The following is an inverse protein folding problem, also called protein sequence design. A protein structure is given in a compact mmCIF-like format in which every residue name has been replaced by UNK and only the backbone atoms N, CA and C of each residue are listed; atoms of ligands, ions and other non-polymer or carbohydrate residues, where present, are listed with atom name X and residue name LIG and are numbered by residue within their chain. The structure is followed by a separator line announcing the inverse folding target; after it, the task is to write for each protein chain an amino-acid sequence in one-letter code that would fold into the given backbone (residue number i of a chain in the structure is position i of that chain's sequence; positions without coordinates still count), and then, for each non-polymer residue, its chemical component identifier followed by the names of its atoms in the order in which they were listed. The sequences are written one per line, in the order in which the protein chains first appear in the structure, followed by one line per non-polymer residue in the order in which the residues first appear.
data_IF_041736289833
#
_entry.id   IF_041736289833
#
_cell.length_a   1.000
_cell.length_b   1.000
_cell.length_c   1.000
_cell.angle_alpha   90.00
_cell.angle_beta   90.00
_cell.angle_gamma   90.00
#
_symmetry.space_group_name_H-M   'P 1'
#
loop_
_entity.id
_entity.type
_entity.pdbx_description
1 polymer ?
#
# COMPACT_ATOMS: atom_id res chain seq x y z
N UNK A 1 -14.19 -19.53 -64.56
CA UNK A 1 -13.12 -19.65 -63.05
C UNK A 1 -12.99 -18.28 -62.71
N UNK A 2 -14.20 -18.00 -61.75
CA UNK A 2 -14.22 -16.39 -61.37
C UNK A 2 -14.69 -16.49 -59.65
N UNK A 3 -15.39 -17.84 -59.84
CA UNK A 3 -15.89 -17.80 -58.45
C UNK A 3 -14.97 -18.27 -57.22
N UNK A 4 -13.86 -18.90 -57.32
CA UNK A 4 -13.20 -19.56 -56.56
C UNK A 4 -12.39 -18.64 -55.62
N UNK A 5 -11.83 -17.17 -56.42
CA UNK A 5 -10.83 -16.46 -55.68
C UNK A 5 -11.67 -14.92 -54.67
N UNK A 6 -13.32 -15.37 -54.65
CA UNK A 6 -14.03 -14.51 -53.56
C UNK A 6 -13.95 -15.17 -52.33
N UNK A 7 -13.83 -16.47 -52.33
CA UNK A 7 -14.00 -16.70 -50.54
C UNK A 7 -13.16 -16.58 -49.70
N UNK A 8 -11.57 -16.76 -50.22
CA UNK A 8 -10.14 -16.47 -49.52
C UNK A 8 -10.55 -14.76 -48.79
N UNK A 9 -10.80 -13.95 -49.92
CA UNK A 9 -10.76 -12.87 -49.89
C UNK A 9 -11.32 -12.00 -48.98
N UNK A 10 -13.06 -12.57 -49.19
CA UNK A 10 -14.13 -12.56 -48.19
C UNK A 10 -13.49 -12.73 -46.58
N UNK A 11 -13.35 -14.23 -46.82
CA UNK A 11 -12.64 -14.60 -44.84
C UNK A 11 -11.01 -13.87 -44.59
N UNK A 12 -10.59 -13.63 -45.40
CA UNK A 12 -9.22 -12.23 -45.22
C UNK A 12 -10.19 -11.34 -44.59
N UNK A 13 -11.22 -10.45 -45.30
CA UNK A 13 -11.51 -9.28 -45.22
C UNK A 13 -12.65 -9.26 -43.59
N UNK A 14 -13.02 -10.30 -43.24
CA UNK A 14 -13.52 -11.02 -42.31
C UNK A 14 -12.95 -11.16 -41.25
N UNK A 15 -11.71 -11.88 -41.09
CA UNK A 15 -10.75 -11.88 -40.28
C UNK A 15 -10.22 -10.29 -39.69
N UNK A 16 -9.84 -9.16 -40.73
CA UNK A 16 -9.64 -7.91 -40.04
C UNK A 16 -10.28 -7.11 -40.10
N UNK A 17 -12.13 -7.44 -39.51
CA UNK A 17 -13.03 -6.45 -39.38
C UNK A 17 -12.95 -6.96 -37.74
N UNK A 18 -12.92 -8.29 -37.61
CA UNK A 18 -12.90 -8.91 -36.02
C UNK A 18 -11.56 -7.93 -35.25
N UNK A 19 -10.39 -7.30 -35.86
CA UNK A 19 -9.62 -6.38 -34.91
C UNK A 19 -10.05 -5.46 -34.55
N UNK A 20 -11.03 -4.72 -35.06
CA UNK A 20 -10.99 -3.54 -35.07
C UNK A 20 -11.80 -3.44 -33.35
N UNK A 21 -12.67 -4.44 -33.48
CA UNK A 21 -13.81 -4.52 -32.29
C UNK A 21 -12.88 -5.02 -31.10
N UNK A 22 -11.90 -5.40 -30.84
CA UNK A 22 -10.63 -5.65 -29.44
C UNK A 22 -10.75 -4.49 -29.16
N UNK A 23 -10.86 -3.18 -29.54
CA UNK A 23 -10.77 -2.42 -28.44
C UNK A 23 -11.63 -2.32 -27.57
N UNK A 24 -11.95 -2.81 -27.00
CA UNK A 24 -13.07 -2.29 -25.77
C UNK A 24 -12.53 -1.12 -25.27
N UNK A 25 -13.17 0.28 -25.55
CA UNK A 25 -13.01 1.09 -24.31
C UNK A 25 -13.38 0.71 -23.18
N UNK A 26 -12.19 0.91 -21.84
CA UNK A 26 -12.45 0.84 -20.93
C UNK A 26 -12.44 2.02 -20.58
N UNK A 27 -13.58 3.08 -21.02
CA UNK A 27 -13.89 4.46 -20.30
C UNK A 27 -14.05 4.14 -18.80
N UNK A 28 -12.79 4.56 -17.87
CA UNK A 28 -12.81 4.89 -16.35
C UNK A 28 -13.86 5.93 -16.04
N UNK A 29 -15.10 5.40 -15.85
CA UNK A 29 -15.89 5.90 -15.11
C UNK A 29 -15.17 6.80 -13.43
N UNK A 30 -15.12 8.38 -13.73
CA UNK A 30 -14.42 8.53 -12.54
C UNK A 30 -15.64 9.01 -11.79
N UNK A 31 -16.09 7.87 -10.87
CA UNK A 31 -16.44 7.62 -9.87
C UNK A 31 -16.61 8.48 -8.23
N UNK A 32 -16.78 9.76 -8.35
CA UNK A 32 -16.82 10.77 -7.41
C UNK A 32 -17.00 9.97 -6.02
N UNK A 33 -16.19 9.34 -4.77
CA UNK A 33 -16.50 9.35 -3.69
C UNK A 33 -16.77 10.10 -2.78
N UNK A 34 -18.36 10.27 -2.35
CA UNK A 34 -18.33 11.31 -1.27
C UNK A 34 -17.92 10.75 -0.06
N UNK A 35 -17.36 11.71 0.57
CA UNK A 35 -16.92 11.05 2.31
C UNK A 35 -17.73 11.88 3.33
N UNK A 36 -18.11 11.23 4.06
CA UNK A 36 -18.69 11.82 5.20
C UNK A 36 -17.90 12.01 6.47
N UNK A 37 -17.33 13.16 6.67
CA UNK A 37 -16.41 13.49 7.95
C UNK A 37 -16.96 13.02 9.06
N UNK A 38 -16.42 13.07 10.25
CA UNK A 38 -16.96 12.83 11.61
C UNK A 38 -17.22 14.18 11.91
N UNK A 39 -18.33 14.68 13.26
CA UNK A 39 -18.33 15.86 13.95
C UNK A 39 -17.39 15.98 14.63
N UNK A 40 -16.57 16.48 14.23
CA UNK A 40 -15.48 17.15 15.21
C UNK A 40 -15.47 18.11 16.12
N UNK A 41 -15.56 18.05 16.97
CA UNK A 41 -16.02 18.91 18.42
C UNK A 41 -15.12 20.18 18.54
N UNK A 42 -15.66 21.92 18.82
CA UNK A 42 -14.54 22.96 19.06
C UNK A 42 -14.75 23.02 20.78
N UNK A 43 -13.67 23.50 20.85
CA UNK A 43 -13.76 24.17 22.52
C UNK A 43 -12.96 25.66 22.25
N UNK A 44 -13.24 26.57 23.52
CA UNK A 44 -12.89 27.59 23.75
C UNK A 44 -11.42 27.85 24.13
N UNK A 45 -10.62 27.21 23.13
CA UNK A 45 -8.47 27.18 23.62
C UNK A 45 -8.43 28.05 23.10
N UNK A 46 -7.66 29.15 24.25
CA UNK A 46 -6.76 30.30 23.31
C UNK A 46 -5.29 30.43 23.97
N UNK A 47 -4.57 30.69 23.56
CA UNK A 47 -3.02 30.99 23.73
C UNK A 47 -2.78 32.17 23.14
N UNK A 48 -2.10 32.89 24.32
CA UNK A 48 -1.41 34.09 24.23
C UNK A 48 0.35 34.31 23.90
N UNK A 49 0.63 34.55 22.75
CA UNK A 49 1.83 34.56 22.16
C UNK A 49 2.41 36.19 21.92
N UNK A 50 3.66 36.58 22.67
CA UNK A 50 4.03 38.03 22.88
C UNK A 50 2.62 39.09 23.21
N UNK A 51 1.55 39.03 23.16
CA UNK A 51 1.05 39.82 23.18
C UNK A 51 -0.92 39.40 22.44
N UNK A 52 -0.18 38.50 21.50
CA UNK A 52 -1.26 37.93 20.59
C UNK A 52 -1.52 36.96 20.95
N UNK A 53 -3.21 37.14 21.38
CA UNK A 53 -4.11 35.93 21.14
C UNK A 53 -4.36 34.45 20.18
N UNK A 54 -4.28 33.39 20.23
CA UNK A 54 -4.07 32.41 19.02
C UNK A 54 -5.59 31.41 19.56
N UNK A 55 -6.49 31.15 19.18
CA UNK A 55 -7.48 30.07 18.97
C UNK A 55 -6.82 28.75 18.55
N UNK A 56 -6.95 27.86 19.71
CA UNK A 56 -6.76 26.59 19.29
C UNK A 56 -7.82 25.56 19.56
N UNK A 57 -9.30 25.81 18.10
CA UNK A 57 -10.31 25.06 18.59
C UNK A 57 -10.05 23.31 19.22
N UNK A 58 -9.25 22.75 18.61
CA UNK A 58 -9.27 21.56 18.97
C UNK A 58 -8.15 21.06 19.78
N UNK A 59 -7.43 21.90 20.55
CA UNK A 59 -6.47 21.19 22.02
C UNK A 59 -7.25 19.86 22.47
N UNK A 60 -8.57 19.70 22.54
CA UNK A 60 -8.85 18.64 23.38
C UNK A 60 -8.17 17.49 22.64
N UNK A 61 -7.77 17.46 21.52
CA UNK A 61 -7.23 15.91 20.78
C UNK A 61 -5.78 15.53 21.10
N UNK A 62 -5.26 16.75 21.67
CA UNK A 62 -3.86 16.99 22.12
C UNK A 62 -4.15 16.00 23.52
N UNK A 63 -4.73 15.18 24.19
CA UNK A 63 -5.11 13.86 25.12
C UNK A 63 -5.60 13.28 24.31
N UNK A 64 -3.98 11.86 24.29
CA UNK A 64 -3.89 10.95 23.32
C UNK A 64 -4.42 10.28 24.30
N UNK A 65 -4.63 9.70 25.77
CA UNK A 65 -5.10 8.87 26.48
C UNK A 65 -6.99 9.16 27.13
N UNK A 66 -7.72 10.14 26.08
CA UNK A 66 -9.05 10.47 26.55
C UNK A 66 -9.72 9.66 25.81
N UNK A 67 -11.11 9.12 25.95
CA UNK A 67 -11.85 7.62 25.38
C UNK A 67 -12.50 9.30 24.58
N UNK A 68 -12.16 10.20 24.34
CA UNK A 68 -12.87 10.94 23.19
C UNK A 68 -12.56 11.28 22.54
N UNK A 69 -11.09 11.32 21.99
CA UNK A 69 -9.94 11.13 21.17
C UNK A 69 -9.42 10.23 20.87
N UNK A 70 -10.44 8.66 21.56
CA UNK A 70 -10.05 7.26 20.93
C UNK A 70 -11.37 7.29 20.07
N UNK A 71 -12.42 7.52 20.98
CA UNK A 71 -13.86 8.09 20.10
C UNK A 71 -13.73 8.63 18.58
N UNK A 72 -13.22 9.34 18.54
CA UNK A 72 -12.76 10.49 17.19
C UNK A 72 -11.67 10.01 16.57
N UNK A 73 -10.85 9.08 16.96
CA UNK A 73 -9.67 8.44 15.67
C UNK A 73 -10.51 7.03 15.33
N UNK A 74 -11.20 6.05 15.95
CA UNK A 74 -12.05 5.38 15.46
C UNK A 74 -12.90 5.53 14.44
N UNK A 75 -13.41 7.05 14.56
CA UNK A 75 -14.57 7.74 13.51
C UNK A 75 -14.05 8.11 12.32
N UNK A 76 -12.59 8.41 12.42
CA UNK A 76 -11.82 9.21 11.30
C UNK A 76 -11.46 8.04 10.43
N UNK A 77 -11.05 7.06 11.09
CA UNK A 77 -10.92 5.30 10.60
C UNK A 77 -11.56 4.94 9.99
N UNK A 78 -12.71 4.61 10.57
CA UNK A 78 -13.89 4.27 9.60
C UNK A 78 -14.55 5.18 8.16
N UNK A 79 -13.95 6.31 8.61
CA UNK A 79 -14.50 7.53 7.26
C UNK A 79 -13.52 6.91 6.17
N UNK A 80 -12.07 7.20 6.78
CA UNK A 80 -10.87 6.75 5.79
C UNK A 80 -11.09 5.61 5.06
N UNK A 81 -11.38 4.04 5.87
CA UNK A 81 -11.38 3.15 5.19
C UNK A 81 -12.92 2.83 4.25
N UNK A 82 -13.81 3.19 4.68
CA UNK A 82 -15.03 3.33 3.66
C UNK A 82 -14.80 3.74 2.57
N UNK A 83 -13.96 5.35 2.32
CA UNK A 83 -13.85 5.77 1.15
C UNK A 83 -12.23 4.43 0.62
N UNK A 84 -11.52 4.16 1.17
CA UNK A 84 -10.43 2.98 0.59
C UNK A 84 -10.84 1.61 0.43
N UNK A 85 -11.76 1.08 0.57
CA UNK A 85 -12.16 -0.21 0.69
C UNK A 85 -13.50 0.22 -0.50
N UNK A 86 -13.51 1.26 -1.02
CA UNK A 86 -13.88 1.18 -2.49
C UNK A 86 -13.56 1.48 -3.64
N UNK A 87 -12.03 1.47 -3.79
CA UNK A 87 -11.46 1.10 -4.55
C UNK A 87 -10.69 -0.04 -5.21
N UNK A 88 -11.19 -0.31 -6.84
CA UNK A 88 -11.50 -1.49 -7.07
C UNK A 88 -10.39 -2.72 -7.14
N UNK A 89 -9.37 -1.52 -7.09
CA UNK A 89 -8.06 -2.26 -7.72
C UNK A 89 -6.84 -2.78 -6.22
N UNK A 90 -7.40 -2.03 -5.05
CA UNK A 90 -6.74 -2.02 -3.56
C UNK A 90 -6.42 -3.12 -3.55
N UNK A 91 -6.99 -4.60 -3.55
CA UNK A 91 -6.76 -5.58 -2.63
C UNK A 91 -5.64 -6.23 -4.32
N UNK A 92 -5.70 -5.91 -5.18
CA UNK A 92 -5.09 -6.23 -6.17
C UNK A 92 -3.20 -5.51 -6.20
N UNK A 93 -3.45 -4.40 -6.18
CA UNK A 93 -2.10 -3.63 -5.52
C UNK A 93 -1.76 -4.38 -4.43
N UNK A 94 -2.08 -4.40 -3.26
CA UNK A 94 -1.61 -5.38 -2.15
C UNK A 94 -1.03 -6.32 -2.37
N UNK A 95 -1.56 -7.52 -3.23
CA UNK A 95 -1.18 -8.56 -3.22
C UNK A 95 0.08 -8.01 -4.04
N UNK A 96 0.22 -7.61 -5.33
CA UNK A 96 1.36 -7.75 -6.15
C UNK A 96 2.41 -6.72 -5.45
N UNK A 97 2.58 -5.82 -4.15
CA UNK A 97 3.16 -5.65 -3.67
C UNK A 97 3.79 -6.02 -2.35
N UNK A 98 2.94 -7.02 -1.68
CA UNK A 98 3.25 -8.05 -0.83
C UNK A 98 4.06 -9.16 -1.75
N UNK A 99 3.78 -9.62 -2.43
CA UNK A 99 4.82 -10.62 -3.26
C UNK A 99 5.67 -9.86 -3.90
N UNK A 100 6.04 -8.34 -4.45
CA UNK A 100 7.48 -8.04 -4.58
C UNK A 100 8.05 -7.91 -3.35
N UNK A 101 7.44 -7.79 -2.40
CA UNK A 101 8.38 -7.21 -0.68
C UNK A 101 8.62 -8.51 -0.08
N UNK A 102 8.25 -9.44 -1.13
CA UNK A 102 8.51 -11.06 -0.28
C UNK A 102 9.31 -12.23 -0.57
N UNK A 103 10.75 -10.82 -0.10
CA UNK A 103 12.09 -11.78 -0.62
C UNK A 103 12.86 -11.88 0.77
N UNK A 104 14.07 -12.44 0.96
CA UNK A 104 14.81 -12.55 1.60
C UNK A 104 15.92 -11.51 1.52
N UNK A 105 16.01 -10.51 2.83
CA UNK A 105 16.87 -8.98 2.73
C UNK A 105 18.11 -9.61 3.72
N UNK A 106 18.87 -9.45 3.06
CA UNK A 106 20.39 -9.53 4.17
C UNK A 106 21.40 -8.51 4.08
N UNK A 107 21.84 -8.05 5.11
CA UNK A 107 22.60 -6.33 5.11
C UNK A 107 24.33 -6.86 4.87
N UNK A 108 24.96 -6.08 4.82
CA UNK A 108 26.58 -6.23 5.03
C UNK A 108 26.62 -6.83 6.32
N UNK A 109 27.61 -7.93 6.29
CA UNK A 109 28.62 -8.05 7.46
C UNK A 109 29.46 -6.94 8.40
N UNK A 110 29.23 -6.97 9.45
CA UNK A 110 30.11 -5.84 10.72
C UNK A 110 30.43 -6.55 11.35
N UNK A 111 32.00 -5.88 12.13
CA UNK A 111 32.36 -7.05 13.36
C UNK A 111 32.72 -6.37 14.27
N UNK A 112 32.06 -7.00 15.57
CA UNK A 112 32.56 -6.38 16.77
C UNK A 112 32.98 -7.30 17.86
N UNK A 113 33.71 -7.02 18.01
CA UNK A 113 34.94 -8.17 18.67
C UNK A 113 35.32 -9.25 17.86
N UNK A 114 34.80 -10.44 18.55
CA UNK A 114 35.25 -11.91 18.11
C UNK A 114 33.58 -12.13 16.95
N UNK A 115 33.09 -11.49 16.59
CA UNK A 115 31.93 -11.80 16.13
C UNK A 115 31.80 -10.89 14.98
N UNK A 116 30.88 -11.83 13.67
CA UNK A 116 30.70 -11.21 12.78
C UNK A 116 29.16 -11.22 12.81
N UNK A 117 28.31 -9.62 12.59
CA UNK A 117 26.89 -9.78 12.44
C UNK A 117 26.47 -9.53 11.21
N UNK A 118 25.22 -9.79 10.73
CA UNK A 118 24.46 -9.63 9.77
C UNK A 118 23.20 -9.62 10.26
N UNK A 119 22.20 -8.29 9.73
CA UNK A 119 21.06 -8.20 9.39
C UNK A 119 20.19 -9.01 8.91
N UNK A 120 19.44 -9.85 8.79
CA UNK A 120 18.63 -10.91 8.13
C UNK A 120 17.12 -10.30 8.53
N UNK A 121 16.61 -9.92 7.62
CA UNK A 121 14.76 -10.07 7.26
C UNK A 121 14.21 -11.19 6.96
N UNK A 122 13.56 -11.58 7.95
CA UNK A 122 12.54 -13.06 7.26
C UNK A 122 10.96 -12.34 6.14
N UNK A 123 10.88 -13.17 5.21
CA UNK A 123 9.59 -13.37 4.95
C UNK A 123 8.56 -13.31 5.99
N UNK A 124 7.42 -12.54 5.77
CA UNK A 124 6.47 -12.12 6.50
C UNK A 124 6.66 -11.97 8.13
N UNK A 125 7.90 -11.26 8.16
CA UNK A 125 8.07 -11.01 9.79
C UNK A 125 8.78 -10.06 9.58
N UNK A 126 8.04 -8.82 10.85
CA UNK A 126 8.24 -7.67 10.89
C UNK A 126 9.54 -7.24 11.53
N UNK A 127 9.74 -7.75 12.04
CA UNK A 127 10.82 -8.56 13.18
C UNK A 127 12.58 -8.34 12.59
N UNK A 128 13.32 -7.97 12.56
CA UNK A 128 14.75 -7.60 12.17
C UNK A 128 15.20 -8.98 13.50
N UNK A 129 16.17 -10.31 12.45
CA UNK A 129 16.67 -10.91 13.24
C UNK A 129 18.08 -10.37 12.91
N UNK A 130 19.17 -10.49 13.95
CA UNK A 130 20.63 -10.24 14.11
C UNK A 130 21.23 -11.65 14.32
N UNK A 131 22.26 -12.33 13.31
CA UNK A 131 22.19 -13.67 12.80
C UNK A 131 24.12 -13.26 13.67
N UNK A 132 24.58 -14.07 14.63
CA UNK A 132 25.80 -13.70 15.17
C UNK A 132 26.90 -15.07 14.77
N UNK A 133 27.65 -15.20 14.20
CA UNK A 133 28.81 -15.91 13.65
C UNK A 133 30.32 -15.61 14.64
N UNK A 134 30.96 -16.41 14.88
CA UNK A 134 31.92 -16.41 15.62
C UNK A 134 33.27 -16.35 14.40
N UNK A 135 34.26 -15.55 14.61
CA UNK A 135 35.48 -15.60 13.57
C UNK A 135 36.01 -16.55 13.64
N UNK A 136 36.31 -16.95 12.06
CA UNK A 136 36.01 -18.39 11.36
C UNK A 136 34.79 -19.37 11.04
N UNK A 137 34.09 -19.23 11.76
CA UNK A 137 32.37 -19.77 11.33
C UNK A 137 32.23 -19.84 9.71
N UNK A 138 32.52 -20.77 8.90
CA UNK A 138 31.83 -21.01 7.29
C UNK A 138 29.92 -20.91 7.56
N UNK A 139 29.79 -19.70 6.84
CA UNK A 139 28.20 -20.06 6.76
C UNK A 139 27.63 -21.38 5.82
N UNK A 140 27.40 -22.32 6.67
CA UNK A 140 26.84 -23.32 5.57
C UNK A 140 25.40 -22.65 5.61
N UNK A 141 24.80 -22.39 4.53
CA UNK A 141 23.64 -22.15 3.78
C UNK A 141 22.69 -23.33 4.06
N UNK A 142 21.63 -23.16 5.11
CA UNK A 142 20.69 -24.11 5.52
C UNK A 142 19.51 -24.01 4.41
N UNK A 143 19.26 -25.17 3.82
CA UNK A 143 18.46 -25.55 2.40
C UNK A 143 17.02 -24.96 3.25
N UNK A 144 16.08 -24.13 2.20
CA UNK A 144 15.25 -23.23 2.88
C UNK A 144 13.93 -24.54 2.69
N UNK A 145 13.27 -24.58 4.07
CA UNK A 145 12.16 -25.66 4.83
C UNK A 145 10.91 -24.99 4.12
#
# INVERSE_FOLDING_TARGET
MINLMNHEKIALTFFSLSLLVACGNDKTEKKDIVVSYPKTKTVDTIDTYFGVEVKDPYRWLEDDRSAETEAWVKAENVATNTYLDQIPFREALKNRLSKLWNYEKVSAPFNEGDYTYFIKMMVYKTKVCFIVLKKGAILKRQPYF
#
